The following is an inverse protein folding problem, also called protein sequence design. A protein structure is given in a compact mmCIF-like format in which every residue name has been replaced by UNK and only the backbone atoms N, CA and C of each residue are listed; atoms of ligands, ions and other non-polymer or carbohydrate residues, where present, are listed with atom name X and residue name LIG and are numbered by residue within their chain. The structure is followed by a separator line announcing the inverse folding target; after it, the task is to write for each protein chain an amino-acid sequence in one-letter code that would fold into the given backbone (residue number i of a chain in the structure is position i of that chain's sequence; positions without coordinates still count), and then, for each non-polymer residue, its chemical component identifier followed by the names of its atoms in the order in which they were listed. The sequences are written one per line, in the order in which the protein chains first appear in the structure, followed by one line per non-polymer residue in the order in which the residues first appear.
data_IF_509164396550
#
_entry.id   IF_509164396550
#
_cell.length_a   1.000
_cell.length_b   1.000
_cell.length_c   1.000
_cell.angle_alpha   90.00
_cell.angle_beta   90.00
_cell.angle_gamma   90.00
#
_symmetry.space_group_name_H-M   'P 1'
#
loop_
_entity.id
_entity.type
_entity.pdbx_description
1 polymer ?
#
# COMPACT_ATOMS: atom_id res chain seq x y z
N UNK A 1 26.44 22.65 -1.45
CA UNK A 1 25.74 22.11 -0.47
C UNK A 1 25.19 20.74 -0.29
N UNK A 2 25.62 19.68 -0.09
CA UNK A 2 25.68 18.28 0.49
C UNK A 2 24.64 18.45 1.03
N UNK A 3 23.05 18.41 1.23
CA UNK A 3 21.78 17.80 2.31
C UNK A 3 22.75 16.50 2.31
N UNK A 4 22.63 16.64 3.30
CA UNK A 4 23.30 15.50 4.33
C UNK A 4 21.98 14.65 4.45
N UNK A 5 22.07 13.32 4.34
CA UNK A 5 20.88 12.24 4.56
C UNK A 5 20.33 12.18 6.42
N UNK A 6 20.34 13.38 6.83
CA UNK A 6 19.71 13.30 8.45
C UNK A 6 18.36 13.93 7.99
N UNK A 7 17.82 14.10 7.19
CA UNK A 7 16.36 14.64 6.72
C UNK A 7 15.09 13.61 7.22
N UNK A 8 15.37 12.55 7.31
CA UNK A 8 14.13 11.42 7.53
C UNK A 8 14.11 10.81 8.88
N UNK A 9 12.77 10.93 9.27
CA UNK A 9 12.30 10.61 10.51
C UNK A 9 12.91 9.58 11.14
N UNK A 10 14.40 9.35 11.98
CA UNK A 10 14.44 7.77 12.70
C UNK A 10 13.62 7.17 13.87
N UNK A 11 12.09 7.82 13.11
CA UNK A 11 11.01 6.86 14.00
C UNK A 11 10.78 5.66 13.75
N UNK A 12 10.61 4.42 14.26
CA UNK A 12 10.05 3.53 13.63
C UNK A 12 8.22 3.50 12.83
N UNK A 13 7.60 4.55 13.66
CA UNK A 13 6.12 5.14 13.35
C UNK A 13 6.77 5.64 11.67
N UNK A 14 7.50 6.22 11.53
CA UNK A 14 7.25 6.64 10.13
C UNK A 14 8.11 5.59 9.24
N UNK A 15 8.75 4.67 9.43
CA UNK A 15 9.26 3.64 8.59
C UNK A 15 8.60 2.51 8.63
N UNK A 16 7.90 2.06 9.69
CA UNK A 16 7.21 0.74 9.78
C UNK A 16 6.00 0.78 8.28
N UNK A 17 5.05 1.80 8.07
CA UNK A 17 3.96 1.88 6.96
C UNK A 17 4.38 1.76 5.85
N UNK A 18 5.89 2.71 5.94
CA UNK A 18 6.58 2.45 4.25
C UNK A 18 6.93 1.21 3.80
N UNK A 19 7.67 0.40 4.92
CA UNK A 19 7.93 -0.97 5.06
C UNK A 19 6.56 -2.19 4.47
N UNK A 20 5.94 -1.95 5.34
CA UNK A 20 4.34 -2.78 5.07
C UNK A 20 4.17 -2.68 3.60
N UNK A 21 3.72 -1.20 3.58
CA UNK A 21 3.61 -0.89 1.50
C UNK A 21 4.67 -1.78 1.28
N UNK A 22 5.63 -1.69 1.11
CA UNK A 22 6.58 -2.30 0.59
C UNK A 22 6.52 -3.77 0.59
N UNK A 23 6.39 -3.95 1.37
CA UNK A 23 6.03 -6.07 1.74
C UNK A 23 5.03 -6.14 0.88
N UNK A 24 4.12 -5.19 1.22
CA UNK A 24 2.57 -5.64 0.28
C UNK A 24 3.01 -5.53 -1.58
N UNK A 25 3.96 -4.53 -1.68
CA UNK A 25 4.59 -4.40 -3.20
C UNK A 25 5.33 -5.53 -4.02
N UNK A 26 5.74 -6.36 -2.78
CA UNK A 26 6.38 -7.56 -3.64
C UNK A 26 4.92 -8.62 -3.92
N UNK A 27 4.29 -8.71 -2.89
CA UNK A 27 3.09 -9.90 -3.75
C UNK A 27 2.31 -9.48 -4.71
N UNK A 28 2.11 -7.78 -4.94
CA UNK A 28 1.82 -7.31 -5.71
C UNK A 28 2.46 -7.58 -7.14
N UNK A 29 3.72 -7.33 -7.20
CA UNK A 29 5.08 -7.51 -8.09
C UNK A 29 4.63 -9.06 -8.58
N UNK A 30 4.58 -10.37 -7.88
CA UNK A 30 4.21 -11.85 -7.92
C UNK A 30 2.95 -11.68 -8.99
N UNK A 31 1.65 -11.17 -8.34
CA UNK A 31 0.66 -10.82 -8.86
C UNK A 31 0.84 -10.79 -10.87
N UNK A 32 1.49 -9.16 -10.58
CA UNK A 32 2.09 -8.79 -11.99
C UNK A 32 2.73 -9.63 -12.82
N UNK A 33 3.82 -10.30 -12.22
CA UNK A 33 4.40 -11.83 -13.05
C UNK A 33 3.47 -12.60 -13.27
N UNK A 34 2.46 -13.45 -12.33
CA UNK A 34 1.60 -14.00 -12.68
C UNK A 34 0.90 -13.84 -13.58
N UNK A 35 0.15 -12.66 -13.84
CA UNK A 35 -0.86 -12.14 -15.41
C UNK A 35 0.23 -11.93 -16.19
N UNK A 36 1.29 -11.72 -16.66
CA UNK A 36 2.13 -11.23 -17.72
C UNK A 36 2.37 -12.99 -18.12
N UNK A 37 2.84 -13.78 -17.24
CA UNK A 37 3.03 -15.21 -17.53
C UNK A 37 1.58 -15.73 -18.15
N UNK A 38 0.40 -15.88 -17.45
CA UNK A 38 -1.11 -15.91 -17.95
C UNK A 38 -1.54 -15.67 -19.15
N UNK A 39 -0.65 -14.83 -19.85
CA UNK A 39 -1.05 -13.93 -21.06
C UNK A 39 -2.57 -12.75 -21.14
N UNK A 40 -2.46 -12.56 -19.67
CA UNK A 40 -3.60 -11.24 -19.35
C UNK A 40 -2.60 -9.98 -19.11
N UNK A 41 -2.70 -9.82 -20.47
CA UNK A 41 -2.42 -8.03 -20.70
C UNK A 41 -2.44 -6.88 -20.26
N UNK A 42 -4.55 -7.34 -20.11
CA UNK A 42 -5.16 -6.37 -19.67
C UNK A 42 -5.16 -6.25 -18.30
N UNK A 43 -4.74 -7.08 -17.52
CA UNK A 43 -4.78 -7.03 -15.84
C UNK A 43 -3.77 -6.58 -15.63
N UNK A 44 -2.57 -7.10 -16.18
CA UNK A 44 -1.23 -6.36 -16.12
C UNK A 44 -0.91 -5.20 -16.67
N UNK A 45 -1.27 -4.38 -17.17
CA UNK A 45 -1.38 -3.41 -17.53
C UNK A 45 -2.08 -2.26 -16.73
N UNK A 46 -3.65 -2.68 -16.06
CA UNK A 46 -4.25 -2.49 -15.16
C UNK A 46 -3.54 -2.52 -13.68
N UNK A 47 -2.99 -3.14 -13.51
CA UNK A 47 -2.00 -3.35 -12.12
C UNK A 47 -0.81 -2.32 -11.96
N UNK A 48 -0.20 -2.13 -13.29
CA UNK A 48 0.53 -0.97 -13.38
C UNK A 48 0.21 0.15 -13.50
N UNK A 49 -0.72 0.26 -13.96
CA UNK A 49 -1.86 1.75 -14.00
C UNK A 49 -2.27 1.89 -12.42
N UNK A 50 -3.05 1.06 -12.12
CA UNK A 50 -3.38 1.37 -10.24
C UNK A 50 -2.27 1.47 -9.77
N UNK A 51 -1.15 1.34 -9.35
CA UNK A 51 -0.01 0.59 -9.07
C UNK A 51 0.90 2.30 -9.13
N UNK A 52 0.85 3.07 -10.33
CA UNK A 52 1.63 4.53 -10.62
C UNK A 52 0.39 5.10 -10.08
N UNK A 53 -0.52 5.27 -10.29
CA UNK A 53 -1.97 6.42 -10.03
C UNK A 53 -1.87 6.73 -8.27
N UNK A 54 -1.77 5.13 -7.58
CA UNK A 54 -2.46 5.21 -6.55
C UNK A 54 -0.49 5.95 -5.71
N UNK A 55 0.38 5.69 -6.13
CA UNK A 55 1.57 6.69 -5.54
C UNK A 55 1.15 7.73 -5.65
N UNK A 56 1.09 8.22 -6.63
CA UNK A 56 0.54 9.90 -6.67
C UNK A 56 -0.14 10.54 -5.95
N UNK A 57 -1.53 9.45 -5.73
CA UNK A 57 -2.65 9.55 -4.96
C UNK A 57 -2.75 9.50 -3.63
N UNK A 58 -1.80 8.29 -2.97
CA UNK A 58 -1.66 8.49 -1.44
C UNK A 58 -1.21 9.71 -0.82
N UNK A 59 -0.06 10.73 -1.22
CA UNK A 59 0.04 11.98 -0.22
C UNK A 59 -1.16 12.86 -0.38
N UNK A 60 -1.87 12.69 -1.46
CA UNK A 60 -2.97 13.97 -1.70
C UNK A 60 -3.74 13.68 -0.94
N UNK A 61 -3.85 12.31 -1.41
CA UNK A 61 -5.92 11.23 -0.93
C UNK A 61 -6.07 11.56 0.69
N UNK A 62 -6.74 12.88 0.94
CA UNK A 62 -8.16 12.44 2.32
C UNK A 62 -8.43 10.95 2.53
N UNK A 63 -8.48 9.61 1.86
CA UNK A 63 -9.14 8.99 1.49
C UNK A 63 -8.08 7.12 2.04
N UNK A 64 -7.48 7.86 3.07
CA UNK A 64 -6.81 6.91 3.98
C UNK A 64 -7.86 6.45 4.74
N UNK A 65 -8.77 6.27 4.91
CA UNK A 65 -9.64 5.69 5.93
C UNK A 65 -10.96 4.67 4.93
N UNK A 66 -11.34 5.72 4.09
CA UNK A 66 -11.85 4.59 3.26
C UNK A 66 -11.25 3.78 2.31
N UNK A 67 -10.21 3.72 2.01
CA UNK A 67 -8.85 2.39 1.54
C UNK A 67 -8.97 1.64 2.48
N UNK A 68 -8.69 2.21 3.76
CA UNK A 68 -8.58 1.05 4.53
C UNK A 68 -9.68 -0.22 5.00
N UNK A 69 -10.73 0.53 4.90
CA UNK A 69 -12.01 -0.19 4.54
C UNK A 69 -12.33 -0.58 3.84
N UNK A 70 -11.93 -0.37 2.26
CA UNK A 70 -11.49 -1.31 1.16
C UNK A 70 -11.21 -2.81 1.39
N UNK A 71 -9.73 -2.07 1.85
CA UNK A 71 -8.92 -3.66 2.16
C UNK A 71 -9.48 -4.50 3.70
N UNK A 72 -9.92 -3.47 4.46
CA UNK A 72 -10.80 -4.53 6.01
C UNK A 72 -11.83 -5.66 5.02
N UNK A 73 -12.73 -4.92 3.81
CA UNK A 73 -13.84 -5.51 3.93
C UNK A 73 -13.69 -6.68 3.06
N UNK A 74 -12.20 -6.73 2.34
CA UNK A 74 -12.23 -7.78 1.62
C UNK A 74 -11.60 -9.02 2.50
N UNK A 75 -11.39 -9.03 4.08
CA UNK A 75 -11.47 -9.81 5.48
C UNK A 75 -12.89 -10.78 5.67
N UNK A 76 -13.85 -9.64 5.28
CA UNK A 76 -15.32 -10.57 5.62
C UNK A 76 -15.22 -11.62 4.96
N UNK A 77 -14.99 -12.15 4.16
CA UNK A 77 -14.75 -13.99 3.58
C UNK A 77 -14.04 -14.69 4.85
N UNK A 78 -13.48 -14.10 5.51
CA UNK A 78 -12.71 -14.92 6.82
C UNK A 78 -13.45 -15.02 7.42
N UNK A 79 -12.79 -15.99 8.78
CA UNK A 79 -13.41 -15.87 10.03
C UNK A 79 -13.12 -14.83 11.20
N UNK A 80 -13.95 -15.21 11.95
CA UNK A 80 -14.06 -13.91 13.07
C UNK A 80 -12.50 -13.47 13.73
N UNK A 81 -11.45 -14.98 13.96
CA UNK A 81 -10.33 -14.62 14.13
C UNK A 81 -9.77 -13.51 13.16
N UNK A 82 -9.20 -14.03 11.89
CA UNK A 82 -8.94 -13.15 10.80
C UNK A 82 -9.28 -11.77 11.05
N UNK A 83 -10.26 -11.44 11.20
CA UNK A 83 -11.44 -10.08 11.02
C UNK A 83 -10.88 -9.45 12.32
N UNK A 84 -10.38 -10.47 13.38
CA UNK A 84 -10.04 -9.02 14.73
C UNK A 84 -8.89 -9.24 14.78
N UNK A 85 -8.14 -10.17 14.08
CA UNK A 85 -6.76 -9.79 13.91
C UNK A 85 -6.06 -8.78 12.75
N UNK A 86 -6.57 -8.20 11.81
CA UNK A 86 -7.23 -6.65 10.67
C UNK A 86 -7.49 -5.84 11.51
N UNK A 87 -8.35 -6.38 12.21
CA UNK A 87 -8.73 -5.01 12.83
C UNK A 87 -8.01 -4.78 14.30
N UNK A 88 -6.76 -5.19 14.78
CA UNK A 88 -6.01 -5.08 15.63
C UNK A 88 -4.59 -4.34 15.02
N UNK A 89 -4.34 -5.27 13.68
CA UNK A 89 -2.96 -4.87 13.10
C UNK A 89 -3.53 -3.62 12.88
N UNK A 90 -4.45 -3.11 12.38
CA UNK A 90 -4.92 -1.47 11.48
C UNK A 90 -4.94 -0.79 12.53
N UNK A 91 -6.16 -0.91 13.25
CA UNK A 91 -5.58 -0.09 15.11
C UNK A 91 -4.17 0.76 15.34
N UNK A 92 -3.81 -0.54 15.69
CA UNK A 92 -1.96 -0.26 15.74
C UNK A 92 -1.23 0.63 15.02
N UNK A 93 -1.45 0.37 13.95
CA UNK A 93 -0.62 1.14 12.45
C UNK A 93 -1.05 2.45 12.33
N UNK A 94 -2.33 2.57 12.86
CA UNK A 94 -3.62 4.32 12.52
C UNK A 94 -3.14 5.02 13.96
N UNK A 95 -2.80 4.15 15.19
CA UNK A 95 -2.23 4.80 16.13
C UNK A 95 -0.66 4.86 16.39
N UNK A 96 0.61 3.90 15.75
CA UNK A 96 1.50 4.55 15.80
C UNK A 96 1.53 5.53 14.27
N UNK A 97 0.76 5.67 13.43
CA UNK A 97 0.91 6.55 12.77
C UNK A 97 0.03 7.78 12.37
N UNK A 98 -0.40 8.23 12.46
CA UNK A 98 -1.63 9.71 12.98
C UNK A 98 -0.81 10.45 14.41
N UNK A 99 -0.42 11.55 13.67
CA UNK A 99 0.64 12.47 14.36
C UNK A 99 -0.64 13.16 15.45
N UNK A 100 -0.24 13.12 16.54
CA UNK A 100 -0.73 13.65 17.69
C UNK A 100 -1.19 15.36 16.84
N UNK A 101 -2.64 15.50 16.48
CA UNK A 101 -2.78 16.05 15.59
C UNK A 101 -3.91 17.84 16.50
N UNK A 102 -2.78 18.33 16.88
CA UNK A 102 -4.16 19.64 17.49
C UNK A 102 -4.61 20.60 16.49
N UNK A 103 -5.31 19.95 15.16
CA UNK A 103 -5.14 20.61 14.20
C UNK A 103 -6.80 20.83 14.59
N UNK A 104 -6.76 22.53 14.36
CA UNK A 104 -8.47 22.72 14.90
C UNK A 104 -8.75 22.64 13.37
N UNK A 105 -9.99 21.43 13.41
CA UNK A 105 -10.94 21.71 12.89
C UNK A 105 -11.35 22.74 11.75
N UNK A 106 -10.84 23.03 10.59
CA UNK A 106 -11.69 23.49 9.63
C UNK A 106 -13.06 22.79 9.18
N UNK A 107 -14.12 23.60 9.61
CA UNK A 107 -15.52 23.59 9.60
C UNK A 107 -15.89 23.42 7.75
N UNK A 108 -14.98 23.63 6.73
CA UNK A 108 -15.61 23.45 5.38
C UNK A 108 -14.90 23.26 4.89
N UNK A 109 -13.78 22.37 4.39
CA UNK A 109 -12.87 21.92 3.12
C UNK A 109 -13.85 21.24 2.22
N UNK A 110 -14.23 22.00 1.12
CA UNK A 110 -14.50 21.34 0.11
C UNK A 110 -13.51 20.12 -0.64
N UNK A 111 -13.87 19.07 -1.41
CA UNK A 111 -12.80 18.11 -2.12
C UNK A 111 -12.70 18.97 -3.69
N UNK A 112 -11.96 19.24 -3.97
CA UNK A 112 -11.32 19.39 -4.75
C UNK A 112 -11.38 18.22 -5.94
N UNK A 113 -11.60 18.19 -7.63
CA UNK A 113 -11.91 17.46 -8.26
C UNK A 113 -10.84 16.36 -8.58
N UNK A 114 -9.27 17.01 -8.35
CA UNK A 114 -8.55 16.52 -8.42
C UNK A 114 -8.16 15.31 -7.02
N UNK A 115 -8.28 16.11 -5.93
CA UNK A 115 -8.89 15.13 -4.66
C UNK A 115 -10.10 13.90 -4.92
N UNK A 116 -10.66 14.19 -5.67
CA UNK A 116 -11.77 13.10 -6.03
C UNK A 116 -10.75 11.82 -6.49
N UNK A 117 -10.27 12.46 -7.89
CA UNK A 117 -9.40 11.09 -8.13
C UNK A 117 -8.61 10.88 -7.63
N UNK A 118 -7.51 11.46 -6.51
CA UNK A 118 -6.82 10.40 -5.90
C UNK A 118 -7.57 9.40 -5.00
N UNK A 119 -8.70 9.98 -4.55
CA UNK A 119 -9.59 9.31 -3.92
C UNK A 119 -10.00 7.81 -4.28
N UNK A 120 -9.93 7.95 -5.98
CA UNK A 120 -10.66 6.85 -7.03
C UNK A 120 -9.35 6.00 -7.17
N UNK A 121 -7.90 6.61 -7.28
CA UNK A 121 -6.75 5.82 -7.16
C UNK A 121 -6.32 4.98 -5.69
N UNK A 122 -6.65 5.93 -4.86
CA UNK A 122 -6.39 5.46 -3.55
C UNK A 122 -7.24 4.37 -3.34
N UNK A 123 -8.62 4.09 -3.65
CA UNK A 123 -9.44 2.58 -3.31
C UNK A 123 -8.92 1.54 -4.41
N UNK A 124 -8.49 1.87 -5.81
CA UNK A 124 -8.34 0.90 -6.29
C UNK A 124 -7.11 -0.26 -6.30
N UNK A 125 -6.25 1.10 -5.99
CA UNK A 125 -4.77 0.50 -5.41
C UNK A 125 -4.78 -0.13 -4.05
N UNK A 126 -5.48 0.57 -2.71
CA UNK A 126 -6.25 -0.81 -1.43
C UNK A 126 -6.75 -2.01 -2.23
N UNK A 127 -7.71 -1.89 -3.17
CA UNK A 127 -7.63 -3.07 -3.43
C UNK A 127 -7.78 -4.36 -4.48
N UNK A 128 -6.29 -3.63 -4.90
CA UNK A 128 -5.81 -4.40 -6.17
C UNK A 128 -4.98 -4.97 -5.06
N UNK A 129 -4.02 -3.88 -3.93
CA UNK A 129 -2.68 -4.74 -3.06
C UNK A 129 -3.55 -5.77 -2.11
N UNK A 130 -5.01 -5.23 -1.77
CA UNK A 130 -5.71 -6.45 -0.83
C UNK A 130 -5.76 -7.91 -1.43
N UNK A 131 -6.03 -7.73 -3.02
CA UNK A 131 -6.09 -8.78 -3.23
C UNK A 131 -5.01 -9.20 -3.69
N UNK A 132 -4.18 -9.17 -3.79
CA UNK A 132 -2.61 -9.60 -3.93
C UNK A 132 -2.30 -10.30 -2.40
N UNK A 133 -2.44 -10.03 -1.34
CA UNK A 133 -2.39 -10.21 -0.28
C UNK A 133 -3.04 -11.53 0.35
N UNK A 134 -4.49 -11.39 -0.17
CA UNK A 134 -5.13 -12.49 0.18
C UNK A 134 -4.88 -14.09 -0.81
N UNK A 135 -4.25 -13.56 -1.98
CA UNK A 135 -3.90 -14.41 -3.40
C UNK A 135 -2.64 -15.00 -2.91
N UNK A 136 -1.48 -14.69 -1.98
CA UNK A 136 -0.44 -15.61 -1.55
C UNK A 136 0.31 -15.30 -0.12
N UNK A 137 -0.10 -14.94 0.48
CA UNK A 137 -0.19 -15.04 1.99
C UNK A 137 -1.64 -15.73 2.63
N UNK A 138 -0.71 -16.86 3.88
CA UNK A 138 -1.58 -17.70 4.21
C UNK A 138 -2.38 -17.03 5.19
N UNK A 139 -3.97 -17.54 5.42
CA UNK A 139 -5.28 -17.17 6.17
C UNK A 139 -4.91 -16.52 7.18
N UNK A 140 -3.29 -17.37 7.94
CA UNK A 140 -3.15 -16.83 9.34
C UNK A 140 -2.97 -16.13 9.47
N UNK A 141 -1.56 -15.59 8.30
CA UNK A 141 -0.99 -14.20 8.71
C UNK A 141 -1.56 -12.84 7.62
N UNK A 142 -2.22 -13.31 6.55
CA UNK A 142 -2.95 -12.46 5.71
C UNK A 142 -3.72 -10.97 5.94
N UNK A 143 -4.49 -11.67 7.24
CA UNK A 143 -5.74 -10.70 8.23
C UNK A 143 -4.25 -9.61 8.83
N UNK A 144 -2.94 -9.85 9.35
CA UNK A 144 -2.82 -9.12 9.90
C UNK A 144 -1.48 -7.84 8.87
N UNK A 145 -0.67 -8.76 7.94
CA UNK A 145 -0.66 -8.14 6.78
C UNK A 145 -1.55 -6.89 6.31
N UNK A 146 -2.67 -7.85 5.84
CA UNK A 146 -4.27 -6.09 5.52
C UNK A 146 -4.34 -5.52 6.55
N UNK A 147 -4.37 -5.72 7.93
CA UNK A 147 -4.74 -4.58 8.67
C UNK A 147 -3.36 -3.83 8.87
N UNK A 148 -1.97 -4.04 8.74
CA UNK A 148 -0.99 -3.35 8.96
C UNK A 148 -1.15 -1.94 8.11
N UNK A 149 -1.13 -3.18 6.50
CA UNK A 149 -1.06 -2.49 5.40
C UNK A 149 -2.38 -0.75 5.37
N UNK A 150 -3.83 -1.57 5.93
CA UNK A 150 -4.78 -0.58 6.10
C UNK A 150 -4.50 0.53 6.81
N UNK A 151 -4.04 0.31 8.11
CA UNK A 151 -3.85 0.87 9.08
C UNK A 151 -2.10 2.19 8.37
N UNK A 152 -1.15 1.63 7.75
CA UNK A 152 -0.18 2.35 7.16
C UNK A 152 -0.77 2.93 6.05
N UNK A 153 -1.95 2.85 5.28
CA UNK A 153 -2.43 3.61 3.75
C UNK A 153 -3.11 4.62 4.34
N UNK A 154 -3.95 4.83 5.62
CA UNK A 154 -4.10 6.03 6.57
C UNK A 154 -3.25 7.35 7.01
N UNK A 155 -2.15 6.18 7.28
CA UNK A 155 -1.04 7.49 8.10
C UNK A 155 0.25 7.98 7.17
N UNK A 156 0.46 6.93 6.32
CA UNK A 156 1.41 7.70 5.58
C UNK A 156 1.25 8.95 4.63
N UNK A 157 0.04 9.36 4.34
CA UNK A 157 -0.18 10.74 3.53
C UNK A 157 0.44 11.52 4.35
N UNK A 158 -0.63 12.12 6.35
CA UNK A 158 0.06 12.73 6.80
C UNK A 158 1.22 12.89 7.35
N UNK A 159 1.59 11.51 7.86
CA UNK A 159 3.36 11.77 7.90
C UNK A 159 4.51 11.75 7.04
N UNK A 160 4.02 11.78 5.44
CA UNK A 160 4.67 12.41 4.33
C UNK A 160 4.66 13.87 4.57
N UNK A 161 3.59 14.65 4.71
CA UNK A 161 3.15 16.01 4.88
C UNK A 161 4.01 16.30 6.67
N UNK A 162 3.93 15.85 7.27
CA UNK A 162 4.69 16.59 8.77
C UNK A 162 6.06 16.26 8.79
N UNK A 163 6.92 15.46 7.38
CA UNK A 163 8.53 14.71 7.35
C UNK A 163 8.88 16.01 6.97
N UNK A 164 8.46 17.38 6.47
CA UNK A 164 9.13 18.75 5.84
C UNK A 164 9.52 18.77 4.39
N UNK A 165 9.10 17.04 3.96
CA UNK A 165 9.60 16.59 2.27
C UNK A 165 9.26 17.34 1.80
N UNK A 166 9.85 17.68 0.70
CA UNK A 166 9.58 18.42 -0.86
C UNK A 166 8.86 17.17 -1.42
N UNK A 167 7.46 17.62 -2.34
CA UNK A 167 6.58 17.32 -3.07
C UNK A 167 7.37 16.22 -3.97
N UNK A 168 8.04 16.52 -4.59
CA UNK A 168 9.41 15.40 -5.72
C UNK A 168 10.46 14.66 -4.43
N UNK A 169 11.05 14.75 -3.27
CA UNK A 169 11.45 13.56 -2.53
C UNK A 169 10.04 12.86 -1.87
N UNK A 170 9.05 13.25 -1.61
CA UNK A 170 8.13 12.30 -1.03
C UNK A 170 7.55 11.14 -2.66
N UNK A 171 7.55 12.28 -3.71
CA UNK A 171 7.10 11.01 -4.90
C UNK A 171 8.12 10.45 -5.24
N UNK A 172 9.56 10.48 -5.08
CA UNK A 172 10.41 9.59 -5.16
C UNK A 172 10.84 8.28 -4.04
N UNK A 173 10.48 8.73 -3.15
CA UNK A 173 10.43 8.19 -1.57
C UNK A 173 9.11 6.77 -2.00
N UNK A 174 7.86 7.28 -2.52
CA UNK A 174 6.89 6.09 -2.33
C UNK A 174 7.32 5.57 -4.18
N UNK A 175 7.73 5.98 -4.93
CA UNK A 175 7.95 5.95 -6.01
C UNK A 175 9.24 4.67 -5.85
N UNK A 176 10.18 4.67 -5.16
CA UNK A 176 11.26 3.71 -4.43
C UNK A 176 10.36 2.46 -4.17
N UNK A 177 9.07 2.99 -2.65
CA UNK A 177 8.86 2.27 -2.07
C UNK A 177 8.03 1.41 -2.86
N UNK A 178 7.43 1.73 -3.78
CA UNK A 178 6.46 0.30 -4.67
C UNK A 178 7.21 -0.03 -6.31
N UNK A 179 7.96 0.37 -6.64
CA UNK A 179 8.77 0.00 -7.76
C UNK A 179 9.44 -0.98 -7.64
N UNK A 180 10.86 -0.74 -6.37
CA UNK A 180 11.84 -2.14 -5.89
C UNK A 180 11.37 -3.10 -5.43
N UNK A 181 10.12 -3.00 -4.53
CA UNK A 181 9.64 -4.25 -4.12
C UNK A 181 8.17 -5.05 -4.90
N UNK A 182 8.06 -4.23 -5.97
CA UNK A 182 7.19 -5.10 -7.04
C UNK A 182 7.85 -5.85 -8.19
N UNK A 183 8.57 -5.02 -8.17
CA UNK A 183 10.45 -5.38 -9.13
C UNK A 183 10.66 -6.98 -8.27
N UNK A 184 11.28 -6.77 -7.17
CA UNK A 184 11.71 -8.00 -6.45
C UNK A 184 10.34 -9.06 -6.26
N UNK A 185 9.06 -8.56 -6.40
CA UNK A 185 8.23 -9.63 -6.43
C UNK A 185 8.02 -10.51 -7.64
N UNK A 186 8.21 -9.88 -8.79
CA UNK A 186 7.96 -10.08 -10.25
C UNK A 186 9.08 -11.31 -10.34
N UNK A 187 10.30 -10.81 -9.94
CA UNK A 187 11.52 -12.03 -10.26
C UNK A 187 11.31 -13.07 -9.34
N UNK A 188 10.80 -12.80 -8.10
CA UNK A 188 10.20 -14.20 -6.79
C UNK A 188 9.71 -15.07 -7.59
N UNK A 189 8.48 -14.31 -8.37
CA UNK A 189 7.71 -15.33 -9.24
C UNK A 189 8.17 -15.60 -10.27
N UNK A 190 8.94 -15.37 -11.06
CA UNK A 190 10.01 -15.88 -12.08
C UNK A 190 11.10 -17.01 -11.97
N UNK A 191 11.22 -16.97 -10.30
CA UNK A 191 12.48 -17.94 -9.69
C UNK A 191 11.64 -18.99 -9.03
N UNK A 192 10.23 -18.54 -8.55
CA UNK A 192 9.30 -20.03 -8.33
C UNK A 192 8.42 -20.46 -8.92
N UNK A 193 8.52 -20.35 -10.55
CA UNK A 193 8.46 -20.82 -11.38
C UNK A 193 8.62 -22.13 -12.35
N UNK A 194 7.62 -23.10 -11.68
CA UNK A 194 8.80 -24.48 -12.13
C UNK A 194 7.97 -24.68 -13.24
N UNK A 195 8.63 -24.86 -14.52
CA UNK A 195 7.43 -25.30 -15.63
C UNK A 195 6.81 -26.59 -15.85
N UNK A 196 5.90 -27.19 -15.81
CA UNK A 196 5.15 -28.18 -16.23
C UNK A 196 6.55 -29.66 -16.32
N UNK A 197 6.45 -30.20 -15.58
CA UNK A 197 7.26 -31.21 -15.67
C UNK A 197 7.15 -32.88 -17.09
N UNK A 198 6.24 -32.27 -18.07
CA UNK A 198 6.05 -32.86 -18.92
C UNK A 198 6.99 -32.81 -20.12
N UNK A 199 7.90 -32.55 -20.11
CA UNK A 199 9.22 -32.51 -20.96
C UNK A 199 10.03 -33.75 -20.87
N UNK A 200 10.07 -34.53 -20.48
CA UNK A 200 10.56 -36.20 -20.82
C UNK A 200 9.74 -37.04 -20.92
#
# INVERSE_FOLDING_TARGET
MKKSLTVFPNTLAFWLPLALWSATGVLVGRHLYDLVLTGDRWGAIGCLVVAMGGVGAVPQALAGLPAALVALLRLWPMNWQGLLGGAIAGSVMVFLTLPESDRVREPEQKLTPAELVAVGWTLALAWQWSGSVLMYLPQAIAPWALGGFAGGVVGIGPQLRSAGLSRKEVWQLLAAATALPMGLGALWGALAFRPPTNWL
#
